data_IF_012498628095
#
_entry.id   IF_012498628095
#
_cell.length_a   1.000
_cell.length_b   1.000
_cell.length_c   1.000
_cell.angle_alpha   90.00
_cell.angle_beta   90.00
_cell.angle_gamma   90.00
#
_symmetry.space_group_name_H-M   'P 1'
#
loop_
_entity.id
_entity.type
_entity.pdbx_description
1 polymer ?
#
# COMPACT_ATOMS: atom_id res chain seq x y z
N UNK A 1 7.11 34.91 1.73
CA UNK A 1 6.19 33.97 1.27
C UNK A 1 5.49 33.13 1.65
N UNK A 2 3.60 33.16 0.72
CA UNK A 2 2.61 32.60 1.25
C UNK A 2 2.91 31.65 0.85
N UNK A 3 2.18 30.34 1.86
CA UNK A 3 2.00 29.22 1.67
C UNK A 3 0.79 29.37 1.25
N UNK A 4 0.48 29.13 0.02
CA UNK A 4 -1.29 29.34 -0.41
C UNK A 4 -1.43 27.82 -0.34
N UNK A 5 -2.12 27.28 1.05
CA UNK A 5 -2.74 26.24 1.47
C UNK A 5 -4.19 26.05 0.90
N UNK A 6 -4.34 25.03 -0.42
CA UNK A 6 -6.10 25.11 -0.95
C UNK A 6 -6.74 24.43 0.04
N UNK A 7 -7.41 24.90 0.59
CA UNK A 7 -8.44 24.53 1.52
C UNK A 7 -9.33 23.66 0.61
N UNK A 8 -9.38 22.42 1.11
CA UNK A 8 -10.57 21.74 0.38
C UNK A 8 -11.51 21.17 1.41
N UNK A 9 -12.63 21.12 0.81
CA UNK A 9 -13.98 20.92 1.42
C UNK A 9 -14.18 19.28 1.66
N UNK A 10 -14.27 18.96 2.40
CA UNK A 10 -14.67 17.36 2.42
C UNK A 10 -16.42 17.47 3.34
N UNK A 11 -17.30 16.65 2.20
CA UNK A 11 -18.48 16.84 2.82
C UNK A 11 -18.59 15.60 3.89
N UNK A 12 -19.86 15.39 4.43
CA UNK A 12 -20.12 14.49 5.74
C UNK A 12 -19.75 13.01 5.28
N UNK A 13 -19.94 12.70 4.21
CA UNK A 13 -20.27 11.66 3.44
C UNK A 13 -18.55 11.00 3.15
N UNK A 14 -17.65 12.14 2.94
CA UNK A 14 -16.02 11.57 2.94
C UNK A 14 -15.27 11.73 4.01
N UNK A 15 -15.95 12.18 5.53
CA UNK A 15 -14.98 12.39 6.37
C UNK A 15 -14.33 10.85 7.29
N UNK A 16 -15.02 9.59 6.45
CA UNK A 16 -14.23 8.50 7.08
C UNK A 16 -12.95 8.14 5.91
N UNK A 17 -12.69 8.71 4.55
CA UNK A 17 -11.75 9.22 4.15
C UNK A 17 -10.52 10.04 4.85
N UNK A 18 -11.31 11.56 5.55
CA UNK A 18 -10.48 12.28 5.74
C UNK A 18 -9.68 11.59 7.21
N UNK A 19 -10.45 10.59 8.04
CA UNK A 19 -10.36 10.42 9.22
C UNK A 19 -8.97 9.41 8.83
N UNK A 20 -9.27 8.47 7.86
CA UNK A 20 -8.32 7.21 7.23
C UNK A 20 -6.63 8.30 7.12
N UNK A 21 -7.05 9.22 6.41
CA UNK A 21 -6.18 10.17 5.52
C UNK A 21 -5.41 10.19 6.81
N UNK A 22 -5.77 11.51 7.83
CA UNK A 22 -5.57 11.70 9.26
C UNK A 22 -4.59 10.55 10.20
N UNK A 23 -5.18 9.76 9.95
CA UNK A 23 -4.61 7.95 11.02
C UNK A 23 -3.69 7.76 10.16
N UNK A 24 -3.10 7.93 8.73
CA UNK A 24 -2.29 7.35 8.31
C UNK A 24 -2.57 5.69 7.78
N UNK A 25 -4.12 5.33 8.32
CA UNK A 25 -4.63 4.07 7.47
C UNK A 25 -5.79 3.78 7.24
N UNK A 26 -5.36 2.82 6.19
CA UNK A 26 -6.96 2.31 5.79
C UNK A 26 -7.60 0.70 5.73
N UNK A 27 -9.17 0.61 5.13
CA UNK A 27 -9.19 -1.00 5.34
C UNK A 27 -9.07 -1.34 4.14
N UNK A 28 -7.94 -2.49 4.26
CA UNK A 28 -8.02 -2.90 3.02
C UNK A 28 -7.18 -4.51 3.35
N UNK A 29 -6.49 -4.90 2.08
CA UNK A 29 -5.49 -5.79 1.48
C UNK A 29 -4.50 -5.98 2.05
N UNK A 30 -3.80 -5.15 2.08
CA UNK A 30 -2.05 -4.90 2.30
C UNK A 30 -1.56 -5.12 1.04
N UNK A 31 -1.92 -5.05 -0.45
CA UNK A 31 -0.79 -4.85 -1.68
C UNK A 31 -1.22 -4.01 -2.56
N UNK A 32 0.62 -3.91 -2.96
CA UNK A 32 0.56 -3.29 -4.55
C UNK A 32 -0.48 -3.64 -5.65
N UNK A 33 -1.34 -3.14 -6.35
CA UNK A 33 -1.31 -3.78 -7.52
C UNK A 33 -1.09 -2.67 -9.11
N UNK A 34 -0.97 -3.57 -9.97
CA UNK A 34 -0.62 -3.27 -11.09
C UNK A 34 -1.35 -3.50 -12.28
N UNK A 35 -1.39 -2.69 -13.27
CA UNK A 35 -2.38 -3.07 -14.34
C UNK A 35 -1.52 -3.36 -15.50
N UNK A 36 -2.39 -4.18 -15.83
CA UNK A 36 -1.55 -5.15 -17.60
C UNK A 36 -2.52 -4.59 -18.23
N UNK A 37 -1.89 -3.82 -18.90
CA UNK A 37 -2.44 -3.34 -20.29
C UNK A 37 -3.07 -4.27 -21.33
N UNK A 38 -2.18 -5.21 -21.15
CA UNK A 38 -2.20 -6.38 -22.65
C UNK A 38 -3.74 -7.25 -22.19
N UNK A 39 -3.68 -7.85 -20.53
CA UNK A 39 -5.10 -8.47 -20.18
C UNK A 39 -6.26 -7.43 -19.09
N UNK A 40 -6.20 -6.21 -19.73
CA UNK A 40 -7.19 -5.23 -19.19
C UNK A 40 -7.65 -5.67 -18.09
N UNK A 41 -7.12 -5.99 -17.17
CA UNK A 41 -7.07 -6.35 -15.34
C UNK A 41 -5.56 -5.84 -14.95
N UNK A 42 -6.60 -5.52 -13.31
CA UNK A 42 -5.43 -5.18 -12.33
C UNK A 42 -4.35 -6.76 -11.98
N UNK A 43 -3.19 -6.59 -11.93
CA UNK A 43 -2.61 -7.93 -11.20
C UNK A 43 -2.26 -7.41 -9.59
N UNK A 44 -1.85 -8.10 -8.83
CA UNK A 44 -1.27 -8.19 -7.49
C UNK A 44 0.21 -7.92 -7.71
N UNK A 45 0.81 -6.72 -7.50
CA UNK A 45 2.20 -6.64 -7.84
C UNK A 45 3.25 -6.85 -6.60
N UNK A 46 2.64 -7.13 -5.40
CA UNK A 46 3.52 -6.91 -4.09
C UNK A 46 2.15 -6.98 -3.00
N UNK A 47 2.30 -8.00 -2.69
CA UNK A 47 1.36 -8.35 -1.15
C UNK A 47 2.57 -7.73 0.34
N UNK A 48 2.16 -7.42 1.32
CA UNK A 48 2.86 -6.94 2.75
C UNK A 48 2.74 -7.87 3.14
N UNK A 49 3.58 -8.22 3.61
CA UNK A 49 3.79 -8.74 4.63
C UNK A 49 3.17 -9.10 5.94
N UNK A 50 2.17 -10.22 6.44
CA UNK A 50 1.80 -9.44 7.86
C UNK A 50 0.36 -9.40 7.29
N UNK A 51 -0.07 -8.52 6.29
CA UNK A 51 -1.16 -8.29 5.74
C UNK A 51 -2.19 -9.63 5.28
N UNK A 52 -3.79 -8.84 5.08
CA UNK A 52 -4.88 -10.08 4.83
C UNK A 52 -4.58 -10.53 3.16
N UNK A 53 -3.50 -9.75 2.41
CA UNK A 53 -3.09 -10.77 1.25
C UNK A 53 -2.37 -11.62 1.61
N UNK A 54 -1.04 -10.89 1.68
CA UNK A 54 -0.12 -12.02 2.38
C UNK A 54 -0.74 -13.18 3.16
N UNK A 55 -1.44 -13.43 4.17
CA UNK A 55 -2.06 -13.85 5.10
C UNK A 55 -2.98 -15.35 3.69
N UNK A 56 -3.96 -14.67 3.41
CA UNK A 56 -4.74 -15.54 2.00
C UNK A 56 -4.38 -16.50 1.18
N UNK A 57 -2.50 -15.43 1.20
CA UNK A 57 -2.03 -16.25 0.30
C UNK A 57 -2.11 -16.07 -1.42
N UNK A 58 -2.16 -14.70 -1.36
CA UNK A 58 -1.94 -14.06 -2.54
C UNK A 58 -0.03 -13.56 -3.33
N UNK A 59 -0.48 -13.85 -4.75
CA UNK A 59 1.27 -13.55 -4.98
C UNK A 59 1.32 -12.86 -5.77
N UNK A 60 2.38 -12.06 -6.26
CA UNK A 60 2.88 -11.44 -7.30
C UNK A 60 2.61 -12.36 -8.52
N UNK A 61 1.93 -11.05 -9.41
CA UNK A 61 1.75 -11.97 -10.62
C UNK A 61 0.08 -12.65 -10.51
N UNK A 62 -0.83 -12.58 -9.45
CA UNK A 62 -2.01 -12.89 -9.55
C UNK A 62 -2.71 -11.94 -10.01
N UNK A 63 -3.89 -12.33 -11.42
CA UNK A 63 -4.83 -11.62 -12.02
C UNK A 63 -5.88 -11.80 -11.47
N UNK A 64 -6.38 -10.13 -10.81
CA UNK A 64 -7.76 -9.98 -10.11
C UNK A 64 -8.53 -10.21 -11.49
N UNK A 65 -10.24 -11.32 -10.83
CA UNK A 65 -11.15 -11.48 -12.05
C UNK A 65 -12.21 -10.88 -11.55
N UNK A 66 -13.09 -11.34 -9.85
CA UNK A 66 -14.11 -10.63 -9.56
C UNK A 66 -13.72 -10.11 -8.23
N UNK A 67 -14.62 -9.77 -7.39
CA UNK A 67 -14.66 -9.17 -6.31
C UNK A 67 -16.31 -9.22 -5.99
N UNK A 68 -16.83 -10.53 -4.98
CA UNK A 68 -18.28 -11.07 -4.82
C UNK A 68 -19.02 -10.73 -6.15
N UNK A 69 -18.35 -11.37 -6.90
CA UNK A 69 -18.92 -11.60 -8.40
C UNK A 69 -19.13 -10.50 -9.27
N UNK A 70 -18.29 -9.45 -8.69
CA UNK A 70 -18.52 -8.39 -9.81
C UNK A 70 -17.22 -8.38 -10.90
N UNK A 71 -17.36 -8.80 -12.31
CA UNK A 71 -16.10 -8.65 -12.54
C UNK A 71 -15.41 -7.31 -12.82
N UNK A 72 -14.13 -7.49 -13.19
CA UNK A 72 -12.89 -6.51 -13.25
C UNK A 72 -12.68 -6.40 -14.07
N UNK A 73 -12.91 -6.95 -15.12
CA UNK A 73 -12.33 -6.78 -16.93
C UNK A 73 -12.75 -5.43 -16.92
N UNK A 74 -11.24 -4.54 -17.72
CA UNK A 74 -11.50 -2.93 -18.21
C UNK A 74 -11.33 -2.05 -16.82
N UNK A 75 -11.22 -2.26 -15.70
CA UNK A 75 -11.49 -1.32 -14.32
C UNK A 75 -9.80 -0.65 -14.38
N UNK A 76 -10.13 0.26 -13.83
CA UNK A 76 -8.62 0.28 -13.97
C UNK A 76 -8.26 0.37 -12.53
N UNK A 77 -7.05 0.76 -12.13
CA UNK A 77 -6.25 0.31 -11.24
C UNK A 77 -7.11 1.42 -9.84
N UNK A 78 -7.30 2.52 -10.06
CA UNK A 78 -7.98 3.26 -8.86
C UNK A 78 -9.34 2.14 -8.55
N UNK A 79 -10.30 2.19 -9.73
CA UNK A 79 -11.52 1.57 -9.37
C UNK A 79 -11.15 0.28 -8.80
N UNK A 80 -10.75 -0.84 -9.29
CA UNK A 80 -10.00 -2.05 -8.46
C UNK A 80 -9.71 -1.72 -6.80
N UNK A 81 -8.60 -0.30 -6.61
CA UNK A 81 -8.31 -0.13 -5.74
C UNK A 81 -9.44 -0.16 -4.34
N UNK A 82 -10.08 1.21 -5.55
CA UNK A 82 -11.49 1.20 -4.23
C UNK A 82 -12.57 -0.08 -3.75
N UNK A 83 -12.60 -0.76 -5.00
CA UNK A 83 -13.35 -2.22 -4.09
C UNK A 83 -12.67 -2.97 -3.44
N UNK A 84 -11.30 -2.89 -3.20
CA UNK A 84 -10.48 -3.80 -2.16
C UNK A 84 -10.53 -3.74 -1.08
N UNK A 85 -10.81 -2.13 -1.06
CA UNK A 85 -10.82 -1.01 0.25
C UNK A 85 -12.06 -1.26 0.65
N UNK A 86 -12.53 -0.75 2.12
CA UNK A 86 -13.52 -0.74 2.84
C UNK A 86 -13.28 -0.86 3.94
N UNK A 87 -14.20 -0.91 5.44
CA UNK A 87 -14.43 -1.04 6.68
C UNK A 87 -13.53 -2.19 7.07
N UNK A 88 -12.32 -1.91 8.26
CA UNK A 88 -12.04 -2.94 8.65
C UNK A 88 -12.73 -4.35 9.26
N UNK A 89 -12.43 -5.29 9.58
CA UNK A 89 -13.55 -6.44 9.33
C UNK A 89 -14.11 -7.05 8.82
N UNK A 90 -14.64 -6.15 7.78
CA UNK A 90 -15.44 -6.44 6.55
C UNK A 90 -15.26 -8.12 5.74
N UNK A 91 -15.12 -8.75 5.50
CA UNK A 91 -15.21 -9.59 4.40
C UNK A 91 -15.76 -9.65 2.96
N UNK A 92 -15.06 -10.34 2.26
CA UNK A 92 -15.39 -10.17 0.71
C UNK A 92 -14.57 -11.48 -0.10
N UNK A 93 -15.50 -12.07 -1.16
CA UNK A 93 -14.99 -13.01 -2.00
C UNK A 93 -13.85 -12.00 -3.18
N UNK A 94 -12.42 -13.00 -3.37
CA UNK A 94 -11.69 -12.36 -4.41
C UNK A 94 -11.45 -13.56 -5.07
N UNK A 95 -11.92 -13.75 -6.75
CA UNK A 95 -11.57 -14.48 -7.97
C UNK A 95 -9.89 -14.38 -8.23
N UNK A 96 -9.20 -14.79 -8.64
CA UNK A 96 -7.81 -14.74 -9.42
C UNK A 96 -8.01 -15.93 -10.12
N UNK A 97 -6.82 -15.60 -11.09
CA UNK A 97 -6.09 -16.51 -12.03
C UNK A 97 -4.88 -16.25 -11.70
N UNK A 98 -3.84 -17.44 -11.31
CA UNK A 98 -2.66 -17.42 -11.03
C UNK A 98 -1.82 -17.81 -12.17
N UNK A 99 -0.42 -17.40 -12.77
CA UNK A 99 -0.11 -17.74 -13.82
C UNK A 99 1.00 -19.02 -13.40
N UNK A 100 1.01 -20.06 -13.88
CA UNK A 100 1.56 -21.20 -13.68
C UNK A 100 2.48 -21.70 -14.27
N UNK A 101 3.21 -22.55 -14.20
CA UNK A 101 5.03 -22.69 -14.99
C UNK A 101 5.01 -23.21 -16.65
N UNK A 102 3.63 -24.20 -16.89
CA UNK A 102 3.17 -24.72 -18.23
C UNK A 102 2.53 -23.57 -19.09
N UNK A 103 2.57 -22.34 -18.97
CA UNK A 103 1.87 -20.84 -19.55
C UNK A 103 0.63 -20.74 -19.11
N UNK A 104 -0.32 -21.67 -18.73
CA UNK A 104 -1.15 -21.55 -18.19
C UNK A 104 -1.46 -20.57 -17.05
N UNK A 105 -3.01 -20.74 -16.66
CA UNK A 105 -3.13 -19.89 -15.91
C UNK A 105 -4.05 -20.38 -14.66
N UNK A 106 -4.28 -20.90 -13.24
CA UNK A 106 -5.17 -21.75 -12.40
C UNK A 106 -5.94 -21.17 -11.96
N UNK A 107 -7.74 -20.88 -11.81
CA UNK A 107 -8.33 -19.82 -11.27
C UNK A 107 -8.11 -20.20 -9.90
N UNK A 108 -8.22 -19.45 -8.75
CA UNK A 108 -8.35 -19.35 -7.33
C UNK A 108 -9.58 -18.39 -7.22
N UNK A 109 -9.93 -18.93 -5.68
CA UNK A 109 -10.87 -18.10 -5.17
C UNK A 109 -10.67 -17.83 -3.24
N UNK A 110 -10.08 -16.79 -2.95
CA UNK A 110 -10.13 -16.66 -1.76
C UNK A 110 -11.08 -15.74 -0.80
N UNK A 111 -11.57 -15.78 0.62
CA UNK A 111 -12.08 -15.00 1.10
C UNK A 111 -11.24 -13.80 2.03
N UNK A 112 -11.35 -12.95 1.82
CA UNK A 112 -10.21 -11.91 2.85
C UNK A 112 -10.92 -11.24 3.78
N UNK A 113 -10.72 -11.21 4.45
CA UNK A 113 -10.93 -10.23 5.80
C UNK A 113 -9.88 -8.74 5.66
N UNK A 114 -11.05 -7.47 5.32
CA UNK A 114 -10.02 -6.32 5.36
C UNK A 114 -9.75 -6.16 7.30
N UNK A 115 -8.45 -5.71 6.82
CA UNK A 115 -7.57 -5.34 8.03
C UNK A 115 -7.18 -3.69 7.71
N UNK A 116 -7.15 -3.00 9.13
CA UNK A 116 -6.29 -1.01 8.98
C UNK A 116 -5.29 -1.25 8.46
N UNK A 117 -4.80 -0.99 7.56
CA UNK A 117 -3.40 -1.10 6.36
C UNK A 117 -2.81 -0.14 7.20
N UNK A 118 -1.70 -0.31 7.64
CA UNK A 118 -0.82 0.94 8.26
C UNK A 118 -0.07 1.39 6.35
N UNK A 119 -0.03 2.53 6.17
CA UNK A 119 1.09 2.74 5.90
C UNK A 119 2.58 3.34 5.75
N UNK A 120 3.30 2.63 5.64
CA UNK A 120 4.43 2.94 6.32
C UNK A 120 5.25 4.75 6.13
N UNK A 121 5.35 5.49 7.23
CA UNK A 121 6.01 6.26 6.42
C UNK A 121 7.65 6.05 6.42
N UNK A 122 8.04 5.36 6.49
CA UNK A 122 9.13 5.11 6.16
C UNK A 122 9.15 3.59 5.70
N UNK A 123 8.78 3.34 4.18
CA UNK A 123 8.61 1.97 3.17
C UNK A 123 10.11 1.42 2.67
N UNK A 124 10.94 2.36 3.02
CA UNK A 124 12.49 1.54 2.35
C UNK A 124 13.46 2.34 3.07
N UNK A 125 14.32 1.44 3.67
CA UNK A 125 15.97 1.60 4.27
C UNK A 125 17.11 0.82 3.94
N UNK A 126 18.08 1.19 3.86
CA UNK A 126 19.40 0.77 2.98
C UNK A 126 20.57 1.08 3.46
N UNK A 127 21.78 0.36 3.85
CA UNK A 127 22.92 1.21 3.74
C UNK A 127 23.74 0.62 2.43
N UNK A 128 24.02 2.02 1.72
CA UNK A 128 24.65 1.90 0.59
C UNK A 128 26.45 1.73 0.51
N UNK A 129 26.81 1.79 -0.47
CA UNK A 129 28.30 2.04 -0.42
C UNK A 129 28.81 2.88 0.43
N UNK A 130 30.17 2.95 1.30
CA UNK A 130 30.53 4.29 1.97
C UNK A 130 29.94 4.37 3.30
N UNK A 131 28.89 3.18 3.55
CA UNK A 131 28.75 3.38 4.67
C UNK A 131 27.36 4.98 5.11
N UNK A 132 27.01 4.62 3.94
CA UNK A 132 26.02 5.58 3.56
C UNK A 132 24.43 4.90 4.45
N UNK A 133 23.86 5.66 5.41
CA UNK A 133 22.21 4.80 5.58
C UNK A 133 21.30 5.85 4.45
N UNK A 134 20.31 5.30 3.77
CA UNK A 134 19.32 5.92 3.23
C UNK A 134 17.87 5.32 3.74
N UNK A 135 17.41 6.52 3.91
CA UNK A 135 15.70 6.42 4.30
C UNK A 135 14.99 7.07 3.55
N UNK A 136 13.98 6.18 2.97
CA UNK A 136 12.69 7.11 2.22
C UNK A 136 11.74 7.17 2.92
N UNK A 137 11.65 8.66 3.07
CA UNK A 137 10.22 9.01 3.78
C UNK A 137 9.23 9.10 3.11
N UNK A 138 8.05 8.81 2.87
CA UNK A 138 7.08 8.95 2.13
C UNK A 138 5.82 9.60 2.45
N UNK A 139 5.64 10.02 4.28
CA UNK A 139 4.53 10.67 4.39
C UNK A 139 5.02 11.16 5.94
N UNK A 140 4.29 12.35 6.43
CA UNK A 140 4.40 12.35 8.03
C UNK A 140 3.23 12.02 8.44
N UNK A 141 2.41 11.15 8.44
CA UNK A 141 1.01 10.80 8.56
C UNK A 141 1.42 9.40 9.76
N UNK A 142 0.59 9.13 10.82
CA UNK A 142 1.09 7.97 11.19
C UNK A 142 1.53 8.17 12.47
N UNK A 143 2.94 7.53 12.45
CA UNK A 143 3.83 7.86 13.67
C UNK A 143 5.82 8.03 13.08
N UNK A 144 5.25 8.68 12.21
CA UNK A 144 7.18 9.14 11.43
C UNK A 144 8.16 9.23 12.45
N UNK A 145 7.77 10.17 12.93
CA UNK A 145 9.07 9.66 13.95
C UNK A 145 9.35 8.42 14.91
N UNK A 146 8.48 7.76 15.74
CA UNK A 146 9.11 6.80 15.73
C UNK A 146 9.62 5.60 14.52
N UNK A 147 9.13 5.84 13.87
CA UNK A 147 9.64 4.81 12.58
C UNK A 147 10.73 5.17 12.11
N UNK A 148 11.24 6.82 11.80
CA UNK A 148 12.22 7.20 11.77
C UNK A 148 13.20 7.07 13.06
N UNK A 149 12.97 6.89 14.23
CA UNK A 149 14.10 6.43 15.42
C UNK A 149 14.65 5.43 14.53
N UNK A 150 13.58 4.62 14.83
CA UNK A 150 14.02 3.11 14.72
C UNK A 150 15.12 2.64 13.48
N UNK A 151 14.27 2.97 12.29
CA UNK A 151 14.96 3.05 11.00
C UNK A 151 16.55 3.77 11.22
N UNK A 152 16.69 5.11 11.70
CA UNK A 152 18.15 5.42 12.06
C UNK A 152 19.05 4.58 12.65
N UNK A 153 18.20 4.06 14.28
CA UNK A 153 19.21 2.96 14.76
C UNK A 153 19.21 1.72 14.32
N UNK A 154 18.79 1.14 13.87
CA UNK A 154 18.90 0.13 12.57
C UNK A 154 20.00 0.17 11.27
N UNK A 155 20.12 1.49 10.63
CA UNK A 155 21.14 1.18 10.05
C UNK A 155 22.46 1.80 10.24
N UNK A 156 22.54 2.67 11.73
CA UNK A 156 23.83 2.62 12.79
C UNK A 156 24.09 1.66 13.15
N UNK A 157 23.69 0.60 13.58
CA UNK A 157 24.19 -0.90 13.81
C UNK A 157 24.56 -1.76 12.65
N UNK A 158 24.39 -1.32 11.47
CA UNK A 158 24.70 -1.63 10.59
C UNK A 158 25.92 -1.43 9.87
N UNK A 159 26.20 -0.24 10.59
CA UNK A 159 27.65 0.63 10.71
C UNK A 159 27.55 1.78 9.29
N UNK A 160 26.33 2.62 9.44
CA UNK A 160 26.17 3.41 8.59
C UNK A 160 26.93 4.70 9.77
N UNK A 161 27.71 5.57 9.21
CA UNK A 161 28.24 6.77 9.67
C UNK A 161 28.26 8.16 8.59
N UNK A 162 26.95 8.13 7.83
CA UNK A 162 25.89 9.14 7.50
C UNK A 162 24.88 8.71 6.65
N UNK A 163 23.79 9.81 6.62
CA UNK A 163 22.39 9.62 6.35
C UNK A 163 21.95 10.19 5.04
N UNK A 164 21.46 10.07 4.23
CA UNK A 164 20.47 10.25 3.10
C UNK A 164 19.12 10.13 3.81
N UNK A 165 18.31 11.15 3.50
CA UNK A 165 16.69 11.30 3.60
C UNK A 165 15.99 11.40 2.62
N UNK A 166 15.45 11.15 1.69
CA UNK A 166 14.99 10.95 0.49
C UNK A 166 13.41 11.33 0.97
N UNK A 167 12.99 12.77 0.01
CA UNK A 167 11.64 13.02 0.71
C UNK A 167 10.95 13.20 -0.94
N UNK A 168 11.38 12.97 -1.97
CA UNK A 168 10.88 12.54 -3.13
C UNK A 168 9.09 11.88 -3.12
N UNK A 169 8.53 12.70 -3.61
CA UNK A 169 6.94 11.90 -4.03
C UNK A 169 6.75 11.86 -2.29
N UNK A 170 6.93 12.77 -1.01
CA UNK A 170 6.99 13.16 0.00
C UNK A 170 5.51 14.12 0.06
N UNK A 171 4.00 13.40 0.22
CA UNK A 171 2.71 14.49 -0.10
C UNK A 171 2.87 15.23 1.36
N UNK A 172 3.15 15.02 2.31
CA UNK A 172 3.06 15.68 3.41
C UNK A 172 2.54 15.20 4.14
N UNK A 173 2.10 15.62 5.16
CA UNK A 173 1.43 14.83 6.34
C UNK A 173 0.76 15.44 7.78
N UNK A 174 0.88 15.20 9.07
CA UNK A 174 0.03 15.81 10.03
C UNK A 174 1.26 16.45 10.63
N UNK A 175 1.40 17.72 10.56
CA UNK A 175 2.26 18.55 11.67
C UNK A 175 1.44 18.56 12.96
N UNK A 176 2.49 17.71 13.64
CA UNK A 176 2.08 18.37 15.45
C UNK A 176 1.64 19.57 15.85
#
# INVERSE_FOLDING_TARGET
MRVAGTARFYPEEDQSELEQMIKGSFGGIGSYIAYNTKLKRSMISEPFEGTPAAKAGLKAGDILMEIDGKDLAGKNNAEVSQMLRGQAGTSFKLKIERPNVKGGRTPMEFTIVRESIQNPAIPYTAVLDNNIGYIGLSTFSGNPSKEFKKAFLDLKKQGATSLVIDLRSNGGGLLP
#
